data_IF_097706777408
#
_entry.id   IF_097706777408
#
_cell.length_a   1.000
_cell.length_b   1.000
_cell.length_c   1.000
_cell.angle_alpha   90.00
_cell.angle_beta   90.00
_cell.angle_gamma   90.00
#
_symmetry.space_group_name_H-M   'P 1'
#
loop_
_entity.id
_entity.type
_entity.pdbx_description
1 polymer ?
#
# COMPACT_ATOMS: atom_id res chain seq x y z
N UNK A 1 23.63 2.25 26.31
CA UNK A 1 23.43 0.99 25.79
C UNK A 1 22.24 1.98 24.61
N UNK A 2 23.09 1.54 23.61
CA UNK A 2 22.14 1.89 22.34
C UNK A 2 21.48 1.06 22.04
N UNK A 3 19.45 0.83 22.34
CA UNK A 3 19.20 -0.39 21.76
C UNK A 3 19.12 -0.08 20.06
N UNK A 4 19.30 -1.31 19.64
CA UNK A 4 19.39 -1.08 17.93
C UNK A 4 17.95 -1.03 17.60
N UNK A 5 17.78 -0.30 16.87
CA UNK A 5 16.55 -0.47 16.29
C UNK A 5 15.92 -1.27 15.51
N UNK A 6 15.06 -2.11 15.71
CA UNK A 6 14.90 -3.11 15.60
C UNK A 6 13.75 -3.10 14.43
N UNK A 7 13.94 -2.58 13.14
CA UNK A 7 13.00 -2.68 11.97
C UNK A 7 12.92 -4.24 11.83
N UNK A 8 11.69 -4.47 11.67
CA UNK A 8 11.46 -5.76 11.56
C UNK A 8 10.22 -5.78 10.09
N UNK A 9 11.15 -6.41 8.66
CA UNK A 9 10.71 -5.77 7.14
C UNK A 9 10.01 -7.13 7.30
N UNK A 10 9.31 -7.82 7.94
CA UNK A 10 8.42 -8.68 7.76
C UNK A 10 6.87 -8.59 8.68
N UNK A 11 5.67 -8.06 7.92
CA UNK A 11 4.84 -8.18 8.72
C UNK A 11 3.81 -9.20 7.97
N UNK A 12 2.91 -9.76 8.86
CA UNK A 12 1.88 -11.50 8.59
C UNK A 12 0.86 -10.07 7.92
N UNK A 13 0.00 -10.21 6.48
CA UNK A 13 -0.78 -9.97 5.78
C UNK A 13 -2.42 -9.64 6.65
N UNK A 14 -3.00 -9.22 7.27
CA UNK A 14 -4.43 -8.98 8.09
C UNK A 14 -5.43 -9.52 7.33
N UNK A 15 -5.40 -9.28 5.72
CA UNK A 15 -6.54 -10.23 4.85
C UNK A 15 -6.15 -10.70 4.07
N UNK A 16 -6.80 -11.73 3.03
CA UNK A 16 -6.30 -12.63 1.73
C UNK A 16 -5.91 -11.82 0.99
N UNK A 17 -6.86 -10.70 0.82
CA UNK A 17 -6.43 -9.66 -0.51
C UNK A 17 -5.35 -8.76 -0.02
N UNK A 18 -5.20 -8.37 1.09
CA UNK A 18 -3.12 -7.96 1.29
C UNK A 18 -2.23 -8.75 0.64
N UNK A 19 -2.52 -10.04 1.57
CA UNK A 19 -1.58 -11.38 0.94
C UNK A 19 -1.63 -11.36 -0.63
N UNK A 20 -2.22 -11.81 -1.25
CA UNK A 20 -2.57 -12.18 -2.96
C UNK A 20 -1.65 -10.67 -3.04
N UNK A 21 -2.36 -9.53 -3.12
CA UNK A 21 -1.60 -8.42 -3.76
C UNK A 21 -0.03 -8.15 -3.43
N UNK A 22 0.50 -8.56 -1.94
CA UNK A 22 1.52 -8.52 -1.74
C UNK A 22 2.52 -9.34 -2.39
N UNK A 23 1.77 -10.89 -2.62
CA UNK A 23 2.91 -12.17 -2.66
C UNK A 23 2.79 -11.80 -4.72
N UNK A 24 2.24 -11.28 -4.72
CA UNK A 24 2.21 -10.71 -6.92
C UNK A 24 3.15 -9.62 -6.73
N UNK A 25 3.39 -8.39 -5.89
CA UNK A 25 4.04 -7.53 -5.79
C UNK A 25 5.96 -7.99 -5.20
N UNK A 26 5.81 -9.23 -4.62
CA UNK A 26 6.95 -9.32 -4.27
C UNK A 26 7.97 -10.05 -5.30
N UNK A 27 6.65 -10.39 -6.56
CA UNK A 27 7.23 -11.13 -7.38
C UNK A 27 7.72 -10.59 -9.00
N UNK A 28 7.27 -9.52 -8.62
CA UNK A 28 6.95 -8.70 -10.25
C UNK A 28 5.75 -9.42 -10.85
N UNK A 29 4.68 -9.98 -10.50
CA UNK A 29 3.61 -10.54 -11.14
C UNK A 29 2.34 -9.30 -11.50
N UNK A 30 1.69 -9.42 -12.69
CA UNK A 30 0.30 -8.87 -12.71
C UNK A 30 -0.64 -8.56 -11.79
N UNK A 31 -1.34 -7.74 -10.76
CA UNK A 31 -2.34 -7.75 -9.70
C UNK A 31 -3.16 -8.75 -10.07
N UNK A 32 -3.23 -9.33 -8.69
CA UNK A 32 -3.77 -10.85 -9.13
C UNK A 32 -5.09 -9.86 -7.36
N UNK A 33 -6.65 -9.95 -8.19
CA UNK A 33 -7.85 -9.87 -6.89
C UNK A 33 -8.19 -11.10 -6.26
N UNK A 34 -8.80 -11.31 -5.39
CA UNK A 34 -9.71 -12.36 -5.37
C UNK A 34 -10.70 -12.76 -6.09
N UNK A 35 -10.92 -13.99 -6.67
CA UNK A 35 -11.89 -14.50 -7.78
C UNK A 35 -13.33 -14.84 -6.48
N UNK A 36 -14.01 -14.95 -7.51
CA UNK A 36 -15.63 -15.59 -6.92
C UNK A 36 -15.44 -16.43 -5.12
N UNK A 37 -16.30 -15.76 -4.21
CA UNK A 37 -16.16 -16.10 -3.27
C UNK A 37 -14.87 -15.92 -2.66
N UNK A 38 -14.46 -14.71 -3.04
CA UNK A 38 -13.58 -14.44 -1.97
C UNK A 38 -12.15 -15.46 -1.89
N UNK A 39 -12.12 -16.14 -2.68
CA UNK A 39 -11.01 -16.86 -3.31
C UNK A 39 -9.70 -16.91 -4.18
N UNK A 40 -8.81 -17.02 -3.53
CA UNK A 40 -7.35 -16.87 -4.42
C UNK A 40 -7.12 -17.46 -5.32
N UNK A 41 -6.57 -16.86 -6.67
CA UNK A 41 -6.07 -17.68 -7.97
C UNK A 41 -5.42 -18.88 -8.29
N UNK A 42 -5.73 -19.94 -9.00
CA UNK A 42 -4.27 -20.51 -9.00
C UNK A 42 -3.16 -19.90 -9.81
N UNK A 43 -3.80 -18.88 -10.80
CA UNK A 43 -2.33 -17.69 -11.81
C UNK A 43 -1.56 -17.42 -10.71
N UNK A 44 -2.19 -17.02 -9.11
CA UNK A 44 -0.75 -16.45 -8.13
C UNK A 44 0.19 -17.54 -7.90
N UNK A 45 -0.40 -18.66 -7.87
CA UNK A 45 0.33 -19.87 -7.08
C UNK A 45 1.58 -20.15 -8.67
N UNK A 46 1.09 -20.04 -9.77
CA UNK A 46 2.05 -20.64 -11.06
C UNK A 46 3.16 -19.26 -11.20
N UNK A 47 2.22 -18.11 -11.11
CA UNK A 47 2.97 -16.70 -11.20
C UNK A 47 4.38 -16.67 -10.14
N UNK A 48 4.00 -16.87 -8.48
CA UNK A 48 4.94 -17.12 -8.13
C UNK A 48 6.47 -18.37 -7.82
N UNK A 49 5.38 -19.31 -8.31
CA UNK A 49 6.64 -20.97 -8.74
C UNK A 49 7.16 -20.61 -10.04
N UNK A 50 6.73 -19.75 -11.18
CA UNK A 50 8.00 -19.13 -12.70
C UNK A 50 8.63 -18.19 -12.33
N UNK A 51 8.42 -16.82 -11.38
CA UNK A 51 9.58 -16.33 -10.86
C UNK A 51 9.94 -15.99 -9.99
N UNK A 52 10.16 -17.30 -9.06
CA UNK A 52 10.87 -17.76 -8.24
C UNK A 52 11.88 -18.82 -8.97
N UNK A 53 11.34 -19.52 -9.81
CA UNK A 53 12.03 -20.32 -10.72
C UNK A 53 11.79 -21.95 -9.96
N UNK A 54 10.97 -21.96 -9.33
CA UNK A 54 10.55 -23.23 -8.37
C UNK A 54 10.23 -24.44 -9.17
N UNK A 55 10.71 -25.46 -9.17
CA UNK A 55 10.31 -27.09 -9.79
C UNK A 55 8.66 -27.15 -8.73
N UNK A 56 8.03 -27.21 -9.88
CA UNK A 56 6.24 -27.40 -9.22
C UNK A 56 5.66 -28.03 -10.02
N UNK A 57 4.69 -29.26 -9.63
CA UNK A 57 3.35 -29.44 -10.44
C UNK A 57 2.46 -28.24 -10.25
N UNK A 58 2.12 -27.60 -11.63
CA UNK A 58 1.21 -26.92 -12.22
C UNK A 58 -0.21 -27.58 -11.98
N UNK A 59 -0.24 -28.82 -12.74
CA UNK A 59 -1.61 -29.10 -13.03
C UNK A 59 -2.45 -29.65 -11.82
N UNK A 60 -1.29 -29.69 -10.43
CA UNK A 60 -1.80 -30.15 -9.47
C UNK A 60 -3.13 -29.27 -8.95
N UNK A 61 -4.00 -29.55 -7.61
CA UNK A 61 -4.58 -28.88 -7.21
C UNK A 61 -4.21 -27.34 -6.34
N UNK A 62 -4.91 -26.48 -5.92
CA UNK A 62 -4.55 -25.24 -5.17
C UNK A 62 -3.99 -25.35 -4.54
N UNK A 63 -4.51 -26.49 -3.16
CA UNK A 63 -3.87 -27.38 -2.17
C UNK A 63 -2.44 -27.76 -2.16
N UNK A 64 -2.78 -28.41 -3.10
CA UNK A 64 -0.99 -29.43 -3.32
C UNK A 64 -0.10 -28.13 -4.06
N UNK A 65 -0.15 -27.59 -4.80
CA UNK A 65 0.98 -26.44 -5.35
C UNK A 65 1.11 -25.59 -4.65
N UNK A 66 0.15 -25.21 -3.59
CA UNK A 66 0.78 -24.45 -2.80
C UNK A 66 1.44 -24.98 -1.55
N UNK A 67 1.34 -26.15 -1.72
CA UNK A 67 1.87 -27.23 -0.53
C UNK A 67 3.44 -27.50 -1.27
N UNK A 68 3.62 -27.61 -2.19
CA UNK A 68 4.75 -27.96 -2.75
C UNK A 68 5.82 -26.50 -2.69
N UNK A 69 5.00 -25.67 -3.30
CA UNK A 69 5.54 -23.91 -3.05
C UNK A 69 6.09 -23.87 -1.41
N UNK A 70 5.50 -24.03 -0.76
CA UNK A 70 5.66 -23.61 0.64
C UNK A 70 6.52 -24.64 0.95
N UNK A 71 6.79 -25.73 0.81
CA UNK A 71 7.80 -26.88 1.43
C UNK A 71 9.18 -26.39 0.56
N UNK A 72 9.77 -25.93 -0.70
CA UNK A 72 10.64 -25.40 -1.34
C UNK A 72 10.99 -24.12 -0.94
N UNK A 73 9.87 -23.43 -0.32
CA UNK A 73 10.33 -22.13 0.68
C UNK A 73 10.66 -22.70 1.80
N UNK A 74 10.94 -23.71 2.65
CA UNK A 74 11.29 -23.84 3.79
C UNK A 74 10.46 -23.69 4.91
N UNK A 75 8.76 -23.69 4.49
CA UNK A 75 7.50 -23.26 5.21
C UNK A 75 7.14 -24.58 5.14
N UNK A 76 6.89 -24.28 6.38
CA UNK A 76 5.29 -25.89 6.96
C UNK A 76 4.38 -25.61 6.48
N UNK A 77 3.73 -26.65 5.97
CA UNK A 77 2.28 -26.46 5.12
C UNK A 77 1.58 -27.56 6.47
N UNK A 78 0.11 -27.06 7.15
CA UNK A 78 -0.79 -27.90 7.72
C UNK A 78 -1.76 -27.72 7.98
N UNK A 79 -2.63 -28.23 8.25
CA UNK A 79 -4.03 -28.44 7.86
C UNK A 79 -4.85 -27.43 7.87
N UNK A 80 -4.84 -26.35 8.71
CA UNK A 80 -4.89 -24.97 8.91
C UNK A 80 -4.68 -23.92 7.71
N UNK A 81 -3.84 -24.44 6.87
CA UNK A 81 -3.56 -23.26 5.70
C UNK A 81 -4.19 -23.35 4.41
N UNK A 82 -5.45 -24.44 4.25
CA UNK A 82 -6.57 -24.85 3.71
C UNK A 82 -7.86 -25.18 4.39
N UNK A 83 -8.86 -25.02 3.59
CA UNK A 83 -9.80 -25.21 3.74
C UNK A 83 -11.11 -25.61 2.89
N UNK A 84 -12.47 -26.26 2.97
CA UNK A 84 -12.95 -27.01 2.29
C UNK A 84 -13.09 -25.92 0.59
N UNK A 85 -13.10 -27.07 -0.52
CA UNK A 85 -13.13 -26.53 -1.70
C UNK A 85 -12.18 -26.09 -2.09
N UNK A 86 -10.91 -26.36 -1.50
CA UNK A 86 -9.43 -25.89 -2.20
C UNK A 86 -9.39 -24.61 -2.23
N UNK A 87 -9.52 -23.92 -1.11
CA UNK A 87 -9.57 -22.94 -0.85
C UNK A 87 -8.20 -22.65 0.16
N UNK A 88 -7.08 -21.92 -0.66
CA UNK A 88 -6.32 -21.43 0.54
C UNK A 88 -6.52 -20.00 1.47
N UNK A 89 -6.51 -20.70 3.29
CA UNK A 89 -6.77 -19.78 3.94
C UNK A 89 -5.52 -18.08 4.19
N UNK A 90 -6.19 -17.62 4.55
CA UNK A 90 -4.98 -16.48 5.36
C UNK A 90 -3.91 -17.41 5.95
N UNK A 91 -3.85 -17.75 7.23
CA UNK A 91 -3.12 -18.84 7.30
C UNK A 91 -1.86 -19.62 6.17
N UNK A 92 -2.26 -20.31 5.42
CA UNK A 92 -1.48 -20.51 4.25
C UNK A 92 -1.07 -19.18 3.54
N UNK A 93 -2.14 -18.69 2.90
CA UNK A 93 -1.46 -17.23 2.54
C UNK A 93 -0.27 -16.45 3.20
N UNK A 94 -0.35 -16.42 4.21
CA UNK A 94 0.93 -15.93 4.95
C UNK A 94 2.64 -16.86 5.21
N UNK A 95 1.86 -17.66 5.26
CA UNK A 95 3.39 -18.96 5.01
C UNK A 95 4.06 -19.20 3.53
N UNK A 96 3.30 -18.67 2.26
CA UNK A 96 3.45 -18.49 1.42
C UNK A 96 4.16 -16.65 1.48
N UNK A 97 3.90 -16.00 1.78
CA UNK A 97 4.52 -14.81 1.49
C UNK A 97 5.69 -14.33 2.64
N UNK A 98 4.95 -15.04 3.81
CA UNK A 98 6.67 -15.29 4.61
C UNK A 98 7.88 -16.02 3.84
N UNK A 99 7.95 -16.97 3.63
CA UNK A 99 8.51 -17.79 2.21
C UNK A 99 9.06 -16.57 1.87
N UNK A 100 8.38 -16.53 0.42
CA UNK A 100 8.68 -15.70 -0.91
C UNK A 100 9.14 -14.23 -0.37
N UNK A 101 9.07 -13.90 0.92
CA UNK A 101 10.14 -12.81 1.12
C UNK A 101 11.06 -13.20 1.90
N UNK A 102 11.23 -14.19 2.55
CA UNK A 102 12.68 -14.39 2.88
C UNK A 102 13.61 -14.89 1.28
N UNK A 103 12.82 -15.67 0.81
CA UNK A 103 13.35 -15.75 -0.93
C UNK A 103 13.96 -15.18 -1.84
N UNK A 104 13.16 -13.76 -1.81
CA UNK A 104 13.23 -12.60 -2.43
C UNK A 104 14.91 -11.92 -1.92
N UNK A 105 14.51 -11.42 -0.35
CA UNK A 105 15.39 -10.86 0.24
C UNK A 105 16.57 -11.41 0.12
N UNK A 106 16.89 -12.99 -0.25
CA UNK A 106 17.86 -13.81 -0.07
C UNK A 106 18.90 -13.41 -1.71
N UNK A 107 17.90 -13.87 -2.27
CA UNK A 107 18.55 -13.43 -3.79
C UNK A 107 18.93 -11.87 -4.03
N UNK A 108 18.81 -10.59 -3.36
CA UNK A 108 18.91 -9.74 -3.48
C UNK A 108 20.44 -9.10 -2.56
N UNK A 109 20.25 -10.25 -1.50
CA UNK A 109 21.71 -9.76 -0.83
C UNK A 109 22.37 -10.55 -1.80
N UNK A 110 22.68 -11.91 -2.21
CA UNK A 110 23.44 -12.36 -3.01
C UNK A 110 23.53 -11.37 -4.05
N UNK A 111 22.49 -10.88 -4.82
CA UNK A 111 22.72 -9.94 -6.02
C UNK A 111 23.59 -8.61 -5.86
N UNK A 112 23.19 -8.05 -4.51
CA UNK A 112 24.48 -6.40 -4.06
C UNK A 112 25.53 -7.06 -3.99
N UNK A 113 26.01 -8.13 -4.21
CA UNK A 113 27.24 -9.00 -4.28
C UNK A 113 28.29 -8.29 -5.44
N UNK A 114 27.31 -8.10 -6.67
CA UNK A 114 27.96 -7.80 -7.53
C UNK A 114 27.95 -6.13 -7.63
N UNK A 115 29.07 -5.80 -8.21
CA UNK A 115 29.13 -4.37 -8.61
C UNK A 115 28.47 -3.41 -9.30
N UNK A 116 27.58 -4.10 -10.01
CA UNK A 116 27.04 -3.58 -11.19
C UNK A 116 25.75 -3.33 -11.10
N UNK A 117 25.37 -2.01 -10.60
CA UNK A 117 23.80 -1.84 -10.16
C UNK A 117 23.09 -1.62 -11.73
N UNK A 118 22.62 -2.48 -12.06
CA UNK A 118 21.69 -2.14 -13.10
C UNK A 118 20.68 -1.78 -12.87
N UNK A 119 19.88 -0.76 -13.55
CA UNK A 119 18.40 -0.36 -13.66
C UNK A 119 17.42 -1.20 -13.28
N UNK A 120 16.89 -1.37 -12.30
CA UNK A 120 15.52 -2.53 -12.21
C UNK A 120 14.51 -1.56 -12.92
N UNK A 121 14.07 -2.51 -13.69
CA UNK A 121 12.73 -2.58 -14.67
C UNK A 121 11.62 -1.99 -12.98
N UNK A 122 10.34 -1.56 -13.56
CA UNK A 122 9.12 -1.46 -12.38
C UNK A 122 8.24 -2.20 -12.98
N UNK A 123 7.89 -3.02 -11.82
CA UNK A 123 6.74 -3.63 -11.61
C UNK A 123 5.73 -3.46 -11.99
N UNK A 124 4.66 -2.96 -12.33
CA UNK A 124 3.64 -2.25 -13.03
C UNK A 124 3.46 -0.66 -13.84
N UNK A 125 3.13 -0.58 -14.70
CA UNK A 125 2.74 0.46 -15.44
C UNK A 125 3.07 1.96 -14.72
N UNK A 126 1.91 1.93 -13.74
CA UNK A 126 1.94 2.77 -13.08
C UNK A 126 3.23 3.41 -12.18
N UNK A 127 4.19 2.06 -11.76
CA UNK A 127 5.28 2.56 -11.01
C UNK A 127 6.16 2.99 -12.41
N UNK A 128 6.59 2.67 -13.59
CA UNK A 128 7.30 3.03 -14.22
C UNK A 128 6.80 4.48 -14.79
N UNK A 129 5.67 4.92 -15.63
CA UNK A 129 5.56 5.91 -15.14
C UNK A 129 5.60 7.02 -14.14
N UNK A 130 5.48 6.85 -13.32
CA UNK A 130 5.85 7.86 -11.90
C UNK A 130 7.48 8.38 -11.85
N UNK A 131 8.14 6.90 -12.10
CA UNK A 131 9.55 6.91 -12.13
C UNK A 131 10.29 7.77 -13.47
N UNK A 132 9.85 7.11 -14.92
CA UNK A 132 10.07 8.43 -15.74
C UNK A 132 9.86 9.65 -15.34
N UNK A 133 8.47 10.11 -14.84
CA UNK A 133 8.13 11.60 -14.22
C UNK A 133 9.16 12.38 -13.33
N UNK A 134 9.79 11.63 -12.25
CA UNK A 134 10.76 11.53 -11.36
C UNK A 134 12.19 12.06 -11.80
N UNK A 135 12.60 11.50 -12.92
CA UNK A 135 13.55 11.47 -13.73
C UNK A 135 13.82 12.93 -14.06
N UNK A 136 13.11 13.88 -14.45
CA UNK A 136 12.98 14.78 -15.06
C UNK A 136 12.10 15.96 -13.87
N UNK A 137 11.70 15.59 -13.21
CA UNK A 137 11.00 16.58 -11.98
C UNK A 137 9.68 16.94 -12.35
N UNK A 138 9.25 15.95 -13.35
CA UNK A 138 7.61 16.20 -13.90
C UNK A 138 6.88 16.17 -12.38
N UNK A 139 5.68 16.52 -13.27
CA UNK A 139 4.59 16.24 -12.41
C UNK A 139 4.12 14.44 -12.25
N UNK A 140 3.47 13.86 -10.74
CA UNK A 140 2.89 12.73 -10.97
C UNK A 140 1.92 12.62 -11.77
N UNK A 141 2.22 11.18 -12.73
CA UNK A 141 1.41 11.39 -13.42
C UNK A 141 0.18 9.62 -12.88
N UNK A 142 -0.69 9.65 -13.41
CA UNK A 142 -2.18 8.70 -13.10
C UNK A 142 -1.80 7.95 -14.45
N UNK A 143 -2.84 6.68 -14.14
CA UNK A 143 -2.65 5.70 -15.47
C UNK A 143 -4.38 6.68 -15.85
N UNK A 144 -4.81 6.72 -17.45
CA UNK A 144 -5.76 7.25 -18.35
C UNK A 144 -7.11 6.22 -18.19
N UNK A 145 -7.64 6.02 -18.57
CA UNK A 145 -8.63 4.90 -18.40
C UNK A 145 -8.33 3.53 -19.32
N UNK A 146 -8.17 2.39 -18.71
CA UNK A 146 -8.44 0.97 -19.11
C UNK A 146 -6.16 0.87 -18.90
N UNK A 147 -5.78 1.30 -17.64
CA UNK A 147 -4.55 1.48 -17.19
C UNK A 147 -3.54 1.74 -17.90
N UNK A 148 -3.90 3.32 -19.19
CA UNK A 148 -3.17 3.33 -20.19
C UNK A 148 -2.89 4.89 -20.04
N UNK A 149 -0.91 4.56 -20.24
CA UNK A 149 -0.06 5.93 -19.86
C UNK A 149 -0.68 6.43 -20.70
N UNK A 150 0.12 8.12 -20.32
CA UNK A 150 -0.26 9.40 -21.03
C UNK A 150 0.46 9.51 -21.74
N UNK A 151 0.71 10.65 -23.04
CA UNK A 151 1.54 10.98 -23.96
C UNK A 151 2.52 12.01 -23.40
N UNK A 152 1.73 12.52 -21.61
CA UNK A 152 2.34 13.62 -21.04
C UNK A 152 3.38 13.15 -20.73
N UNK A 153 3.45 11.78 -20.28
CA UNK A 153 4.94 11.11 -19.66
C UNK A 153 6.30 11.17 -20.76
N UNK A 154 6.13 10.85 -22.20
CA UNK A 154 7.18 10.76 -23.25
C UNK A 154 7.53 12.13 -23.27
N UNK A 155 6.52 12.75 -23.34
CA UNK A 155 6.70 14.51 -24.01
C UNK A 155 7.65 14.80 -22.82
N UNK A 156 7.28 15.31 -21.83
CA UNK A 156 7.40 15.67 -20.36
C UNK A 156 9.19 15.14 -20.35
N UNK A 157 9.45 13.93 -20.73
CA UNK A 157 10.85 13.33 -20.25
C UNK A 157 11.58 13.74 -21.55
N UNK A 158 10.99 13.33 -23.06
CA UNK A 158 11.70 14.24 -24.06
C UNK A 158 12.16 15.72 -23.68
N UNK A 159 11.50 16.78 -23.10
CA UNK A 159 11.67 17.61 -22.88
C UNK A 159 12.61 18.23 -22.31
N UNK A 160 12.74 17.22 -20.62
CA UNK A 160 13.45 17.42 -19.81
C UNK A 160 14.61 16.87 -19.76
N UNK A 161 14.85 15.72 -20.86
CA UNK A 161 16.30 15.49 -21.51
C UNK A 161 17.03 16.11 -22.55
N UNK A 162 16.01 16.94 -23.03
CA UNK A 162 16.53 17.76 -24.17
C UNK A 162 16.57 16.87 -25.71
N UNK A 163 15.48 16.01 -25.39
CA UNK A 163 15.93 14.73 -26.47
C UNK A 163 15.61 15.38 -27.90
N UNK A 164 16.21 15.39 -29.03
CA UNK A 164 15.47 15.93 -30.29
C UNK A 164 14.40 14.63 -30.99
N UNK A 165 13.81 13.96 -30.36
CA UNK A 165 12.27 13.93 -31.12
C UNK A 165 11.55 14.58 -31.19
N UNK A 166 10.94 14.31 -32.40
CA UNK A 166 9.28 14.45 -32.93
C UNK A 166 7.87 14.10 -31.67
N UNK A 167 7.77 15.35 -30.70
CA UNK A 167 6.98 14.91 -30.02
C UNK A 167 5.51 14.82 -30.55
N UNK A 168 5.32 15.34 -31.81
CA UNK A 168 4.05 14.88 -32.61
C UNK A 168 3.65 13.47 -33.34
N UNK A 169 4.71 12.94 -33.14
CA UNK A 169 4.16 11.37 -33.44
C UNK A 169 3.32 10.77 -32.04
N UNK A 170 2.89 10.23 -32.72
CA UNK A 170 1.86 8.89 -31.86
C UNK A 170 2.95 8.04 -30.56
N UNK A 171 1.82 7.81 -30.29
CA UNK A 171 2.59 7.37 -28.26
C UNK A 171 3.36 6.31 -28.79
N UNK A 172 3.21 5.02 -29.05
CA UNK A 172 4.56 4.21 -29.28
C UNK A 172 5.65 4.65 -30.41
N UNK A 173 5.79 5.23 -31.36
CA UNK A 173 6.07 5.85 -32.13
C UNK A 173 7.21 7.12 -31.77
N UNK A 174 6.86 7.83 -31.19
CA UNK A 174 7.55 8.50 -29.34
C UNK A 174 8.66 7.63 -28.66
N UNK A 175 7.80 6.74 -27.88
CA UNK A 175 8.41 5.65 -27.60
C UNK A 175 9.80 5.28 -28.16
N UNK A 176 9.51 4.78 -28.95
CA UNK A 176 10.39 4.27 -30.08
C UNK A 176 11.44 5.02 -30.39
N UNK A 177 11.19 6.57 -30.66
CA UNK A 177 12.08 7.62 -31.33
C UNK A 177 12.90 7.74 -29.36
N UNK A 178 12.22 8.16 -28.40
CA UNK A 178 13.25 7.97 -26.90
C UNK A 178 13.55 6.78 -26.94
N UNK A 179 13.66 5.70 -27.01
CA UNK A 179 14.47 4.64 -26.71
C UNK A 179 15.42 4.24 -27.84
N UNK A 180 15.34 4.72 -28.93
CA UNK A 180 16.43 4.66 -29.90
C UNK A 180 17.48 6.20 -29.69
N UNK A 181 16.87 6.85 -29.20
CA UNK A 181 18.16 8.03 -28.80
C UNK A 181 18.69 7.75 -27.43
N UNK A 182 17.95 7.16 -26.73
CA UNK A 182 18.30 6.50 -25.56
C UNK A 182 19.66 5.15 -25.76
N UNK A 183 19.80 4.93 -27.37
CA UNK A 183 20.47 3.65 -27.34
C UNK A 183 19.80 2.40 -26.78
N UNK A 184 18.83 2.26 -27.03
CA UNK A 184 17.89 0.78 -26.55
C UNK A 184 17.32 0.26 -27.43
N UNK A 185 16.94 -0.48 -27.92
CA UNK A 185 16.20 -1.28 -28.70
C UNK A 185 14.56 -1.30 -28.62
N UNK A 186 13.99 -0.85 -29.85
CA UNK A 186 12.26 -1.47 -29.82
C UNK A 186 11.71 -2.37 -30.92
N UNK A 187 10.95 -3.09 -30.32
CA UNK A 187 10.32 -4.05 -30.76
C UNK A 187 8.78 -4.26 -30.71
N UNK A 188 7.77 -5.36 -31.09
CA UNK A 188 6.60 -5.66 -31.06
C UNK A 188 5.90 -5.76 -29.69
N UNK A 189 6.83 -6.30 -29.39
CA UNK A 189 6.58 -6.52 -27.70
C UNK A 189 6.27 -5.05 -26.83
N UNK A 190 6.75 -4.05 -27.17
CA UNK A 190 6.70 -2.83 -27.07
C UNK A 190 5.40 -2.33 -26.76
N UNK A 191 4.24 -2.79 -27.23
CA UNK A 191 3.54 -1.81 -27.63
C UNK A 191 2.47 -3.14 -27.95
N UNK A 192 0.87 -2.63 -27.76
CA UNK A 192 -0.31 -2.86 -28.33
C UNK A 192 -1.22 -2.63 -28.94
N UNK A 193 -2.36 -3.46 -29.16
CA UNK A 193 -3.64 -2.38 -30.18
C UNK A 193 -3.99 -1.31 -29.48
N UNK A 194 -4.73 -0.32 -30.35
CA UNK A 194 -4.59 0.74 -29.64
C UNK A 194 -3.94 2.01 -28.98
N UNK A 195 -2.75 1.62 -29.62
CA UNK A 195 -1.60 2.83 -29.10
C UNK A 195 -0.95 2.72 -27.60
N UNK A 196 -1.76 1.44 -27.05
CA UNK A 196 -0.70 1.80 -25.74
C UNK A 196 0.13 1.10 -25.79
N UNK A 197 1.55 1.49 -25.25
CA UNK A 197 2.62 1.01 -24.50
C UNK A 197 2.20 -0.09 -23.17
N UNK A 198 2.92 -1.19 -24.03
CA UNK A 198 3.13 -2.12 -22.65
C UNK A 198 4.38 -1.84 -21.84
N UNK A 199 3.86 -2.29 -20.10
CA UNK A 199 4.99 -2.16 -19.42
C UNK A 199 6.53 -2.83 -19.81
N UNK A 200 6.57 -3.79 -20.99
CA UNK A 200 8.04 -3.97 -21.00
C UNK A 200 8.58 -2.49 -22.27
N UNK A 201 7.71 -1.87 -22.93
CA UNK A 201 8.07 -0.39 -23.52
C UNK A 201 8.36 0.57 -22.41
N UNK A 202 6.73 0.72 -21.34
CA UNK A 202 7.51 1.43 -20.62
C UNK A 202 9.38 1.30 -19.40
N UNK A 203 9.39 -0.02 -19.42
CA UNK A 203 10.70 -0.13 -18.80
C UNK A 203 11.76 -0.37 -20.02
N UNK A 204 11.69 -0.08 -21.10
CA UNK A 204 12.85 -0.27 -22.09
C UNK A 204 13.38 1.29 -21.85
N UNK A 205 11.99 2.20 -22.04
CA UNK A 205 12.49 4.13 -21.94
C UNK A 205 12.40 3.85 -20.84
N UNK A 206 12.43 3.64 -19.72
CA UNK A 206 12.62 4.21 -18.23
C UNK A 206 14.59 3.60 -18.16
N UNK A 207 14.96 2.29 -17.92
CA UNK A 207 15.95 2.01 -18.16
C UNK A 207 16.63 2.59 -19.15
N UNK A 208 16.69 2.81 -20.22
CA UNK A 208 17.29 4.18 -21.16
C UNK A 208 17.63 5.37 -20.81
N UNK A 209 16.23 6.15 -19.91
CA UNK A 209 16.59 7.37 -19.43
C UNK A 209 17.42 7.15 -18.35
N UNK A 210 17.25 5.99 -17.05
CA UNK A 210 17.99 5.92 -15.99
C UNK A 210 20.12 5.95 -16.36
N UNK A 211 19.68 5.08 -17.05
CA UNK A 211 20.97 5.17 -17.79
C UNK A 211 22.05 6.52 -18.29
N UNK A 212 21.08 7.09 -19.12
CA UNK A 212 21.61 8.34 -19.80
C UNK A 212 22.22 9.47 -18.50
N UNK A 213 21.32 9.61 -17.61
CA UNK A 213 20.84 10.53 -16.30
C UNK A 213 22.50 9.78 -15.47
N UNK A 214 22.29 8.64 -15.02
CA UNK A 214 23.49 8.26 -14.87
C UNK A 214 24.95 8.50 -15.00
N UNK A 215 25.10 8.69 -16.49
CA UNK A 215 26.36 8.76 -16.94
C UNK A 215 26.48 10.17 -17.36
N UNK A 216 25.35 11.02 -17.32
CA UNK A 216 26.16 12.71 -16.79
C UNK A 216 25.69 12.97 -15.47
N UNK A 217 25.52 12.08 -14.38
CA UNK A 217 25.24 12.52 -13.36
C UNK A 217 25.10 11.28 -12.34
N UNK A 218 25.85 10.99 -11.42
CA UNK A 218 25.99 9.64 -10.50
C UNK A 218 24.42 9.56 -9.59
N UNK A 219 24.20 11.13 -9.34
CA UNK A 219 22.84 11.23 -8.13
C UNK A 219 21.55 11.20 -8.75
N UNK A 220 21.01 9.74 -9.42
CA UNK A 220 19.60 9.25 -9.68
C UNK A 220 19.74 7.61 -9.05
N UNK A 221 18.64 7.89 -7.67
CA UNK A 221 17.69 9.00 -7.52
C UNK A 221 16.19 7.61 -7.10
N UNK A 222 15.45 8.17 -5.79
CA UNK A 222 14.56 7.14 -5.32
C UNK A 222 13.26 7.09 -6.63
N UNK A 223 12.46 6.38 -5.82
CA UNK A 223 11.52 6.24 -7.18
C UNK A 223 10.31 7.62 -7.29
N UNK A 224 10.92 8.62 -5.67
CA UNK A 224 10.39 10.43 -5.61
C UNK A 224 11.42 11.06 -5.60
N UNK A 225 11.31 12.10 -6.28
CA UNK A 225 12.46 13.30 -5.71
C UNK A 225 12.17 13.82 -4.75
N UNK A 226 10.84 13.79 -3.62
CA UNK A 226 10.57 14.15 -2.83
C UNK A 226 9.24 13.99 -1.64
N UNK A 227 9.41 13.18 -0.53
CA UNK A 227 7.79 12.79 0.13
C UNK A 227 6.63 13.34 -0.16
N UNK A 228 6.79 14.89 -0.40
CA UNK A 228 5.68 15.37 -0.94
C UNK A 228 4.65 15.00 -2.64
N UNK A 229 6.19 14.53 -3.34
CA UNK A 229 5.92 14.09 -4.50
C UNK A 229 5.47 12.61 -4.44
N UNK A 230 6.24 12.13 -3.72
CA UNK A 230 5.21 10.50 -3.06
C UNK A 230 4.09 10.26 -2.82
N UNK A 231 3.81 11.53 -1.59
CA UNK A 231 2.40 11.70 -0.83
C UNK A 231 1.25 11.76 -1.96
N UNK A 232 1.92 13.02 -3.15
CA UNK A 232 0.65 12.88 -4.42
C UNK A 232 0.32 11.71 -4.97
N UNK A 233 1.31 11.05 -5.40
CA UNK A 233 1.47 9.22 -5.97
C UNK A 233 0.72 8.96 -5.08
N UNK A 234 0.83 8.73 -4.09
CA UNK A 234 0.15 8.00 -2.40
C UNK A 234 -1.66 8.37 -3.14
N UNK A 235 -2.11 9.08 -3.01
CA UNK A 235 -3.19 10.08 -2.65
C UNK A 235 -4.09 9.69 -4.02
N UNK A 236 -3.59 9.64 -5.20
CA UNK A 236 -4.04 9.88 -6.40
C UNK A 236 -4.57 7.99 -6.44
N UNK A 237 -3.52 7.39 -6.32
CA UNK A 237 -4.17 5.71 -6.24
C UNK A 237 -4.86 5.90 -5.24
N UNK A 238 -4.51 6.22 -4.42
CA UNK A 238 -6.12 5.40 -2.97
C UNK A 238 -7.70 6.68 -3.07
N UNK A 239 -7.20 7.59 -3.99
CA UNK A 239 -8.80 7.88 -4.70
C UNK A 239 -9.51 7.29 -5.65
N UNK A 240 -8.34 6.63 -6.49
CA UNK A 240 -9.07 5.39 -7.58
C UNK A 240 -9.70 4.51 -6.47
N UNK A 241 -9.32 3.83 -5.62
CA UNK A 241 -10.03 2.66 -4.82
C UNK A 241 -11.11 3.33 -3.85
N UNK A 242 -11.32 4.36 -3.40
CA UNK A 242 -11.99 4.80 -2.35
C UNK A 242 -13.22 5.02 -2.84
N UNK A 243 -14.20 4.64 -2.71
CA UNK A 243 -15.82 4.24 -2.98
C UNK A 243 -16.27 5.87 -2.27
N UNK A 244 -17.56 6.34 -3.50
CA UNK A 244 -17.75 7.63 -2.95
C UNK A 244 -18.64 7.50 -1.79
N UNK A 245 -19.19 6.11 -1.05
CA UNK A 245 -19.96 5.60 -0.17
C UNK A 245 -19.74 4.68 0.39
N UNK A 246 -18.90 4.55 1.33
CA UNK A 246 -18.62 3.31 2.13
C UNK A 246 -20.06 2.98 3.34
N UNK A 247 -20.46 2.33 2.96
CA UNK A 247 -21.77 0.88 3.66
C UNK A 247 -21.39 0.47 5.15
N UNK A 248 -21.63 0.24 6.24
CA UNK A 248 -21.06 -0.49 6.95
C UNK A 248 -21.35 -1.63 6.64
N UNK A 249 -22.39 -2.12 6.61
CA UNK A 249 -22.61 -3.39 6.47
C UNK A 249 -21.85 -4.16 5.62
N UNK A 250 -22.25 -3.15 3.63
CA UNK A 250 -20.90 -3.97 2.98
C UNK A 250 -19.96 -4.06 3.21
N UNK A 251 -19.45 -2.68 3.80
CA UNK A 251 -17.63 -2.82 4.21
C UNK A 251 -17.26 -4.28 5.40
N UNK A 252 -17.89 -4.05 6.28
CA UNK A 252 -18.03 -5.49 7.32
C UNK A 252 -17.78 -6.89 6.41
N UNK A 253 -18.91 -7.60 5.64
CA UNK A 253 -19.10 -8.30 4.94
C UNK A 253 -18.14 -8.42 3.90
N UNK A 254 -17.36 -7.67 3.21
CA UNK A 254 -16.13 -7.37 2.35
C UNK A 254 -15.09 -7.77 3.28
N UNK A 255 -14.71 -7.67 4.01
CA UNK A 255 -13.58 -7.50 5.52
C UNK A 255 -13.84 -8.86 5.64
N UNK A 256 -14.94 -9.25 6.16
CA UNK A 256 -15.01 -11.00 6.29
C UNK A 256 -14.57 -11.77 5.45
N UNK A 257 -15.48 -11.34 4.35
CA UNK A 257 -15.30 -12.38 3.20
C UNK A 257 -13.60 -12.61 2.65
N UNK A 258 -13.08 -11.71 2.74
CA UNK A 258 -11.53 -11.35 2.71
C UNK A 258 -10.56 -12.19 3.86
N UNK A 259 -11.14 -12.46 4.90
CA UNK A 259 -11.20 -13.17 6.18
C UNK A 259 -10.01 -12.00 7.33
N UNK A 260 -10.43 -10.67 6.62
CA UNK A 260 -9.46 -9.38 7.50
C UNK A 260 -9.54 -9.74 8.97
N UNK A 261 -8.64 -9.85 9.54
CA UNK A 261 -8.29 -9.48 11.20
C UNK A 261 -9.38 -8.59 11.67
N UNK A 262 -9.63 -7.86 11.12
CA UNK A 262 -10.55 -6.76 11.82
C UNK A 262 -11.57 -5.94 11.68
N UNK A 263 -12.68 -7.39 10.70
CA UNK A 263 -13.76 -7.35 9.98
C UNK A 263 -15.12 -6.65 11.51
N UNK A 264 -14.78 -7.55 12.52
CA UNK A 264 -15.22 -7.42 14.02
C UNK A 264 -15.23 -6.44 14.73
N UNK A 265 -14.41 -5.19 14.54
CA UNK A 265 -14.25 -3.91 15.59
C UNK A 265 -14.93 -2.98 15.13
N UNK A 266 -15.43 -1.94 16.03
CA UNK A 266 -16.59 -0.89 15.85
C UNK A 266 -16.17 0.70 14.95
N UNK A 267 -14.54 0.20 14.87
CA UNK A 267 -13.44 1.40 13.95
C UNK A 267 -14.00 0.73 12.36
N UNK A 268 -14.99 0.21 11.99
CA UNK A 268 -14.76 -1.11 10.64
C UNK A 268 -14.55 0.54 9.70
N UNK A 269 -14.79 1.78 9.66
CA UNK A 269 -14.40 2.33 8.64
C UNK A 269 -13.07 2.87 8.29
N UNK A 270 -11.89 2.56 9.25
CA UNK A 270 -10.60 2.79 9.56
C UNK A 270 -9.87 1.62 9.24
N UNK A 271 -10.51 0.60 9.28
CA UNK A 271 -10.05 -0.71 9.01
C UNK A 271 -10.79 -1.24 7.74
N UNK A 272 -11.63 -0.68 6.91
CA UNK A 272 -11.96 -0.59 5.82
C UNK A 272 -11.62 0.44 4.67
N UNK A 273 -10.97 1.10 5.28
CA UNK A 273 -10.26 2.16 4.72
C UNK A 273 -8.68 1.42 4.47
N UNK A 274 -7.83 1.07 5.22
CA UNK A 274 -6.58 0.09 5.20
C UNK A 274 -6.81 -0.88 4.13
N UNK A 275 -8.46 -1.55 4.34
CA UNK A 275 -8.38 -2.73 3.53
C UNK A 275 -8.57 -2.06 2.00
N UNK A 276 -8.79 -1.64 1.81
CA UNK A 276 -8.92 -1.34 -0.03
C UNK A 276 -7.85 -0.52 -0.36
N UNK A 277 -6.92 0.76 1.10
CA UNK A 277 -6.06 1.66 -0.10
C UNK A 277 -4.75 0.46 -0.05
N UNK A 278 -4.20 -0.20 0.98
CA UNK A 278 -3.21 -1.15 1.35
C UNK A 278 -3.17 -1.75 0.12
N UNK A 279 -4.06 -2.57 -0.59
CA UNK A 279 -3.63 -3.05 -1.90
C UNK A 279 -3.46 -2.42 -2.71
N UNK A 280 -4.06 -1.37 -3.24
CA UNK A 280 -3.80 0.14 -3.98
C UNK A 280 -2.59 0.69 -4.08
N UNK A 281 -2.29 1.22 -2.95
CA UNK A 281 -0.53 1.22 -2.55
C UNK A 281 0.33 0.59 -3.43
N UNK A 282 0.01 -1.08 -2.85
CA UNK A 282 1.17 -2.34 -2.97
C UNK A 282 1.39 -2.72 -4.66
N UNK A 283 -0.37 -2.11 -5.32
CA UNK A 283 -0.35 -2.68 -6.50
C UNK A 283 0.03 -1.94 -7.41
N UNK A 284 0.50 -0.18 -6.86
CA UNK A 284 1.06 1.09 -7.35
C UNK A 284 2.21 1.07 -7.50
N UNK A 285 2.95 0.60 -6.43
CA UNK A 285 4.04 1.31 -6.09
C UNK A 285 5.16 -0.20 -5.24
N UNK A 286 4.42 -1.03 -5.08
CA UNK A 286 5.03 -1.95 -4.41
C UNK A 286 4.94 -1.55 -2.67
N UNK A 287 6.60 -1.87 -1.89
CA UNK A 287 6.63 -1.60 -0.24
C UNK A 287 5.48 -2.69 -0.06
N UNK A 288 5.16 -2.30 1.58
CA UNK A 288 3.82 -2.59 2.38
C UNK A 288 3.97 -2.01 3.75
N UNK A 289 3.32 -2.88 4.22
CA UNK A 289 3.32 -2.64 5.90
C UNK A 289 4.64 -3.03 6.53
N UNK A 290 4.93 -1.61 7.77
CA UNK A 290 6.36 -2.45 8.57
C UNK A 290 6.49 -2.24 9.87
N UNK A 291 7.11 -2.92 10.39
CA UNK A 291 7.28 -2.86 12.04
C UNK A 291 8.66 -1.29 12.59
N UNK A 292 8.36 -0.93 13.46
CA UNK A 292 8.94 -0.03 14.10
C UNK A 292 8.54 -0.26 15.89
N UNK A 293 9.59 -0.62 16.09
CA UNK A 293 9.23 -1.42 17.96
C UNK A 293 8.33 -2.56 17.81
N UNK A 294 6.77 -2.17 18.05
CA UNK A 294 6.03 -2.87 18.35
C UNK A 294 5.02 -2.68 17.82
N UNK A 295 4.83 -1.51 17.04
CA UNK A 295 3.73 -1.22 15.81
C UNK A 295 4.02 -1.44 14.76
N UNK A 296 2.97 -1.89 13.88
CA UNK A 296 3.25 -1.77 12.65
C UNK A 296 2.49 -0.71 12.10
N UNK A 297 3.11 -0.16 10.96
CA UNK A 297 2.82 1.01 10.43
C UNK A 297 1.96 0.90 8.80
N UNK A 298 1.38 1.14 8.62
CA UNK A 298 0.49 0.70 7.49
C UNK A 298 1.14 0.20 5.79
N UNK A 299 1.83 1.50 5.31
CA UNK A 299 2.51 1.71 4.68
C UNK A 299 3.95 2.01 4.72
N UNK A 300 4.82 1.50 3.49
CA UNK A 300 6.57 1.79 4.08
C UNK A 300 6.79 1.51 2.41
N UNK A 301 7.56 2.50 1.84
CA UNK A 301 7.94 2.82 0.92
C UNK A 301 9.25 3.61 0.61
N UNK A 302 9.17 4.79 0.18
CA UNK A 302 10.50 5.46 0.17
C UNK A 302 10.57 6.42 1.66
N UNK A 303 9.16 6.78 2.17
CA UNK A 303 8.82 7.03 3.47
C UNK A 303 8.00 5.97 4.30
N UNK A 304 7.54 6.02 5.81
CA UNK A 304 6.83 5.68 6.44
C UNK A 304 5.33 6.46 6.24
N UNK A 305 4.51 5.68 5.52
CA UNK A 305 3.05 5.99 5.72
C UNK A 305 1.89 5.35 6.56
N UNK A 306 1.36 6.20 7.30
CA UNK A 306 0.32 5.38 8.26
C UNK A 306 -1.22 6.05 7.48
N UNK A 307 -2.21 4.78 8.00
CA UNK A 307 -3.16 5.44 7.11
C UNK A 307 -4.23 5.95 7.80
N UNK A 308 -5.02 6.53 7.75
CA UNK A 308 -5.83 7.32 8.94
C UNK A 308 -7.02 7.38 7.99
N UNK A 309 -8.41 7.32 9.00
CA UNK A 309 -9.82 7.52 8.63
C UNK A 309 -10.72 8.48 9.90
N UNK A 310 -10.64 9.51 9.01
CA UNK A 310 -10.54 10.83 10.32
C UNK A 310 -12.33 11.42 9.60
N UNK A 311 -12.97 11.71 10.54
CA UNK A 311 -14.54 12.15 10.44
C UNK A 311 -14.74 12.97 11.43
N UNK A 312 -16.07 14.34 10.88
CA UNK A 312 -16.79 15.18 11.42
C UNK A 312 -17.34 15.05 12.75
N UNK A 313 -16.90 13.33 13.08
CA UNK A 313 -17.56 13.07 14.82
C UNK A 313 -16.49 13.24 15.57
N UNK A 314 -15.07 13.44 15.22
CA UNK A 314 -14.08 13.73 16.35
C UNK A 314 -13.07 14.72 15.56
N UNK A 315 -12.89 15.66 16.97
CA UNK A 315 -11.86 17.15 16.72
C UNK A 315 -10.60 16.67 16.28
N UNK A 316 -10.10 15.79 16.11
CA UNK A 316 -8.71 15.25 15.57
C UNK A 316 -8.54 14.02 15.26
N UNK A 317 -7.27 13.24 14.69
CA UNK A 317 -6.88 12.16 14.32
C UNK A 317 -6.18 11.44 14.93
N UNK A 318 -6.22 9.88 15.49
CA UNK A 318 -5.70 9.33 16.55
C UNK A 318 -4.79 8.74 15.79
N UNK A 319 -3.12 8.95 16.50
CA UNK A 319 -2.12 8.36 15.61
C UNK A 319 -1.70 7.15 16.36
N UNK A 320 -0.33 6.46 15.85
CA UNK A 320 0.07 5.90 16.75
C UNK A 320 0.72 5.97 18.31
N UNK A 321 1.56 4.68 18.63
CA UNK A 321 2.30 5.03 20.06
C UNK A 321 3.19 6.22 20.11
N UNK A 322 2.71 7.16 21.17
CA UNK A 322 4.54 7.95 21.33
C UNK A 322 6.25 7.21 20.70
N UNK A 323 5.79 6.75 21.43
CA UNK A 323 7.68 5.63 22.05
C UNK A 323 7.80 5.31 20.00
N UNK A 324 6.73 4.66 19.15
CA UNK A 324 7.23 3.96 17.89
C UNK A 324 7.31 5.55 16.92
N UNK A 325 6.22 6.21 16.91
CA UNK A 325 6.29 7.61 15.93
C UNK A 325 8.09 8.32 16.15
N UNK A 326 7.95 8.20 17.51
CA UNK A 326 9.34 9.07 18.22
C UNK A 326 10.68 8.06 17.86
N UNK A 327 10.84 7.05 17.75
CA UNK A 327 11.91 6.02 17.21
C UNK A 327 11.86 6.12 15.81
N UNK A 328 10.69 6.02 14.95
CA UNK A 328 11.01 6.33 13.44
C UNK A 328 10.94 7.34 13.03
N UNK A 329 11.30 8.56 13.39
CA UNK A 329 11.50 9.91 13.38
C UNK A 329 13.38 10.05 13.24
N UNK A 330 13.71 8.58 13.90
CA UNK A 330 14.95 8.75 14.40
C UNK A 330 16.02 8.12 13.18
N UNK A 331 15.12 7.52 12.32
CA UNK A 331 15.60 6.84 11.24
C UNK A 331 15.20 7.41 9.30
N UNK A 332 14.15 7.40 9.67
CA UNK A 332 13.32 8.00 8.28
C UNK A 332 11.87 9.05 8.63
N UNK A 333 11.39 9.63 7.77
CA UNK A 333 10.27 10.70 7.87
C UNK A 333 9.11 9.81 8.04
N UNK A 334 7.83 10.44 8.63
CA UNK A 334 6.81 10.01 8.91
C UNK A 334 5.41 10.88 8.59
N UNK A 335 4.69 9.91 7.42
CA UNK A 335 3.71 10.26 6.96
C UNK A 335 2.31 10.18 7.31
N UNK A 336 1.60 10.37 6.89
CA UNK A 336 0.21 10.63 7.38
C UNK A 336 -0.85 10.51 6.01
N UNK A 337 -1.54 9.54 5.62
CA UNK A 337 -2.42 9.55 5.09
C UNK A 337 -3.84 9.64 4.97
N UNK A 338 -4.28 10.51 5.38
CA UNK A 338 -6.21 10.97 6.09
C UNK A 338 -7.20 11.46 4.98
N UNK A 339 -8.00 10.25 5.06
CA UNK A 339 -9.58 9.90 4.56
C UNK A 339 -10.27 10.77 5.43
N UNK A 340 -10.70 12.01 5.29
CA UNK A 340 -11.33 13.04 5.67
C UNK A 340 -12.86 12.55 5.00
N UNK A 341 -14.08 12.39 5.80
CA UNK A 341 -15.54 12.73 5.38
C UNK A 341 -16.01 12.95 6.50
N UNK A 342 -17.69 12.63 6.48
CA UNK A 342 -18.85 12.85 7.33
C UNK A 342 -18.77 11.21 7.93
N UNK A 343 -19.82 11.14 8.76
CA UNK A 343 -19.88 10.62 9.70
C UNK A 343 -21.53 10.08 9.86
N UNK A 344 -21.69 9.13 9.16
CA UNK A 344 -23.51 9.01 9.32
C UNK A 344 -23.48 7.73 10.37
N UNK A 345 -24.16 8.29 11.54
CA UNK A 345 -24.42 7.51 12.67
C UNK A 345 -26.03 6.94 12.61
N UNK A 346 -25.79 5.90 13.37
CA UNK A 346 -26.64 4.77 13.55
C UNK A 346 -28.09 5.16 14.42
N UNK A 347 -29.04 4.54 13.98
CA UNK A 347 -29.86 4.70 15.17
C UNK A 347 -30.39 3.29 16.11
N UNK A 348 -29.62 2.57 15.47
CA UNK A 348 -29.35 1.00 16.60
C UNK A 348 -29.46 0.08 15.49
N UNK A 349 -30.04 -0.19 14.33
CA UNK A 349 -30.67 -1.13 13.72
C UNK A 349 -29.28 -1.99 13.14
N UNK A 350 -28.20 -1.18 12.41
CA UNK A 350 -26.40 -1.35 12.52
C UNK A 350 -25.86 -1.98 13.34
N UNK A 351 -25.68 -1.85 14.84
CA UNK A 351 -25.45 -2.60 15.67
C UNK A 351 -26.05 -3.52 16.15
N UNK A 352 -27.10 -3.66 16.21
CA UNK A 352 -27.88 -4.64 16.44
C UNK A 352 -27.44 -6.06 15.22
N UNK A 353 -27.40 -5.54 14.06
CA UNK A 353 -27.35 -6.33 13.23
C UNK A 353 -25.42 -6.67 13.24
N UNK A 354 -24.54 -5.89 13.35
CA UNK A 354 -23.66 -6.24 13.23
C UNK A 354 -22.87 -7.44 14.75
N UNK A 355 -23.45 -7.11 16.01
CA UNK A 355 -24.25 -8.53 16.69
C UNK A 355 -23.72 -9.67 16.73
N UNK A 356 -25.55 -9.65 15.78
CA UNK A 356 -25.45 -10.76 15.19
C UNK A 356 -24.87 -11.46 14.45
N UNK A 357 -24.02 -10.55 13.43
CA UNK A 357 -23.37 -10.96 12.40
C UNK A 357 -22.11 -11.49 13.15
N UNK A 358 -21.58 -10.87 14.34
CA UNK A 358 -20.30 -11.37 14.69
C UNK A 358 -20.68 -12.48 15.33
N UNK A 359 -21.27 -12.77 15.86
CA UNK A 359 -22.41 -14.14 16.88
C UNK A 359 -21.97 -15.30 15.85
N UNK A 360 -22.81 -15.24 14.28
CA UNK A 360 -22.75 -16.33 13.62
C UNK A 360 -21.54 -16.48 12.73
N UNK A 361 -20.80 -15.72 13.00
CA UNK A 361 -19.24 -15.88 12.17
C UNK A 361 -18.55 -15.76 13.73
N UNK A 362 -18.71 -16.54 14.93
CA UNK A 362 -18.11 -17.34 15.71
C UNK A 362 -17.21 -16.05 16.78
N UNK A 363 -17.83 -15.00 16.60
CA UNK A 363 -16.90 -14.37 17.31
C UNK A 363 -18.14 -13.17 18.60
N UNK A 364 -18.75 -14.39 19.25
CA UNK A 364 -19.32 -13.82 20.35
C UNK A 364 -18.80 -12.63 21.38
N UNK A 365 -19.86 -11.47 22.08
CA UNK A 365 -19.48 -11.12 22.78
C UNK A 365 -18.81 -10.99 24.39
N UNK A 366 -17.52 -10.94 24.71
CA UNK A 366 -17.08 -11.00 26.16
C UNK A 366 -18.14 -11.19 27.08
N UNK A 367 -18.09 -11.47 27.79
CA UNK A 367 -19.30 -11.21 29.43
C UNK A 367 -18.70 -9.90 29.93
N UNK A 368 -19.67 -9.06 30.16
CA UNK A 368 -19.30 -7.73 31.28
C UNK A 368 -19.87 -7.63 32.45
N UNK A 369 -18.45 -7.88 33.90
CA UNK A 369 -18.83 -8.00 34.83
C UNK A 369 -19.67 -6.80 35.46
N UNK A 370 -19.94 -5.40 34.86
CA UNK A 370 -20.71 -4.46 34.65
C UNK A 370 -21.59 -4.24 33.54
N UNK A 371 -22.74 -3.38 33.82
CA UNK A 371 -23.04 -2.60 32.12
C UNK A 371 -21.68 -1.60 31.82
N UNK A 372 -22.27 -1.19 30.53
CA UNK A 372 -21.92 -0.11 29.86
C UNK A 372 -22.19 1.36 30.46
N UNK A 373 -20.72 1.83 30.98
CA UNK A 373 -21.10 3.16 31.53
C UNK A 373 -21.68 5.08 30.27
N UNK A 374 -21.50 3.75 29.56
CA UNK A 374 -21.43 5.02 27.80
C UNK A 374 -21.66 3.75 26.91
N UNK A 375 -22.96 3.90 26.09
CA UNK A 375 -23.11 3.13 24.81
C UNK A 375 -22.96 4.39 24.14
N UNK A 376 -21.51 4.16 23.22
CA UNK A 376 -21.30 4.88 22.21
C UNK A 376 -22.40 4.54 20.86
N UNK A 377 -22.48 5.37 19.75
CA UNK A 377 -23.24 5.52 18.74
C UNK A 377 -22.83 4.36 18.14
N UNK A 378 -22.92 3.81 17.25
CA UNK A 378 -22.34 2.98 16.00
C UNK A 378 -22.63 3.94 14.70
N UNK A 379 -21.57 3.53 13.38
CA UNK A 379 -21.64 4.59 12.48
C UNK A 379 -21.78 3.22 11.50
N UNK A 380 -23.19 3.52 10.74
CA UNK A 380 -23.62 2.97 9.66
C UNK A 380 -22.93 3.16 8.35
N UNK A 381 -22.89 4.24 7.93
CA UNK A 381 -21.86 4.84 6.66
C UNK A 381 -20.81 5.62 7.09
N UNK A 382 -19.60 5.94 5.87
CA UNK A 382 -19.23 7.30 6.14
C UNK A 382 -19.33 7.78 4.68
N UNK A 383 -19.09 8.88 4.42
CA UNK A 383 -19.12 9.65 3.07
C UNK A 383 -17.45 10.05 3.01
N UNK A 384 -16.65 9.75 2.11
CA UNK A 384 -15.37 10.46 1.94
C UNK A 384 -15.52 11.86 1.27
N UNK A 385 -14.95 12.62 1.82
CA UNK A 385 -14.88 13.84 1.15
C UNK A 385 -13.75 14.33 0.36
N UNK A 386 -12.13 14.16 1.10
CA UNK A 386 -10.63 14.73 0.65
C UNK A 386 -9.57 13.64 0.87
N UNK A 387 -8.93 13.45 0.60
CA UNK A 387 -8.08 12.98 1.30
C UNK A 387 -6.72 13.70 1.35
N UNK A 388 -5.98 13.88 2.33
CA UNK A 388 -4.77 14.68 2.97
C UNK A 388 -3.63 13.99 3.68
N UNK A 389 -2.14 14.70 3.04
CA UNK A 389 -1.05 13.91 3.38
C UNK A 389 -0.36 14.78 4.41
N UNK A 390 -0.25 14.66 5.29
CA UNK A 390 0.90 14.94 6.56
C UNK A 390 2.29 14.64 6.31
N UNK A 391 3.12 15.56 6.44
CA UNK A 391 4.58 14.75 6.23
C UNK A 391 5.68 15.28 7.70
N UNK A 392 5.98 14.62 8.51
CA UNK A 392 7.32 15.03 9.12
C UNK A 392 8.59 14.71 9.22
N UNK A 393 9.49 15.40 8.71
CA UNK A 393 11.26 14.76 8.10
C UNK A 393 11.87 13.95 9.03
N UNK A 394 11.49 14.82 10.36
CA UNK A 394 12.94 14.18 11.41
C UNK A 394 12.07 14.80 12.93
N UNK A 395 12.57 14.10 13.88
CA UNK A 395 12.19 14.62 15.39
C UNK A 395 12.02 16.27 15.46
N UNK A 396 12.97 16.39 14.91
CA UNK A 396 12.66 18.37 15.43
C UNK A 396 11.86 19.04 14.03
N UNK A 397 11.48 18.32 12.90
CA UNK A 397 9.95 18.94 11.97
C UNK A 397 8.71 18.95 13.61
N UNK A 398 9.01 17.21 13.88
CA UNK A 398 7.75 16.92 14.78
C UNK A 398 7.13 17.81 15.74
N UNK A 399 8.76 17.96 16.51
CA UNK A 399 8.87 18.84 17.89
C UNK A 399 7.97 20.16 17.50
N UNK A 400 8.66 20.85 16.73
CA UNK A 400 7.74 21.88 16.02
C UNK A 400 6.18 22.38 15.80
N UNK A 401 5.88 21.02 15.09
CA UNK A 401 4.70 20.75 15.15
C UNK A 401 3.67 20.57 16.84
N UNK A 402 4.19 20.15 17.91
CA UNK A 402 3.86 19.79 19.06
C UNK A 402 3.93 21.11 19.37
N UNK A 403 5.05 21.78 19.27
CA UNK A 403 5.12 23.53 19.61
C UNK A 403 3.83 24.29 19.11
N UNK A 404 3.63 24.33 17.59
CA UNK A 404 2.53 24.94 17.19
C UNK A 404 1.20 24.88 17.20
N UNK A 405 1.05 23.38 18.35
CA UNK A 405 -0.25 22.89 18.56
C UNK A 405 -0.82 21.86 17.73
N UNK A 406 -0.54 21.81 16.55
CA UNK A 406 -0.60 20.57 15.49
C UNK A 406 -0.90 19.27 16.44
N UNK A 407 0.42 18.88 16.66
CA UNK A 407 0.14 17.44 17.39
C UNK A 407 0.35 17.23 18.80
N UNK A 408 -0.86 16.34 19.72
CA UNK A 408 -0.93 16.59 20.83
C UNK A 408 -0.81 14.54 21.60
N UNK A 409 -0.29 14.78 22.95
CA UNK A 409 -0.43 13.51 23.38
C UNK A 409 -1.69 13.47 24.13
N UNK A 410 -2.30 11.97 23.88
CA UNK A 410 -3.63 11.70 24.50
C UNK A 410 -2.86 10.06 25.13
N UNK A 411 -3.64 10.45 26.97
CA UNK A 411 -3.74 9.78 27.60
C UNK A 411 -4.33 8.47 27.00
N UNK A 412 -4.36 7.44 27.06
CA UNK A 412 -5.14 6.17 27.04
C UNK A 412 -6.18 5.49 27.97
N UNK A 413 -6.32 6.15 29.30
CA UNK A 413 -6.38 5.27 30.42
C UNK A 413 -5.67 3.77 30.90
N UNK A 414 -5.99 2.92 30.95
CA UNK A 414 -5.61 1.49 31.57
C UNK A 414 -6.18 0.23 30.50
N UNK A 415 -5.41 -1.06 30.27
CA UNK A 415 -5.85 -2.14 29.88
C UNK A 415 -6.72 -2.76 30.90
N UNK A 416 -7.46 -4.03 30.08
CA UNK A 416 -7.92 -4.62 30.62
C UNK A 416 -7.30 -5.49 31.93
N UNK A 417 -6.44 -5.18 32.11
CA UNK A 417 -5.71 -6.07 33.22
C UNK A 417 -4.92 -5.10 33.85
N UNK A 418 -5.70 -3.99 33.99
CA UNK A 418 -4.96 -2.94 34.70
C UNK A 418 -3.67 -2.06 34.64
N UNK A 419 -3.17 -2.51 33.63
CA UNK A 419 -1.70 -1.73 33.01
C UNK A 419 -1.94 -0.52 32.71
N UNK A 420 -0.96 0.42 32.76
CA UNK A 420 -1.23 1.71 31.88
C UNK A 420 -1.25 1.65 30.23
N UNK A 421 -2.02 2.02 29.64
CA UNK A 421 -1.96 2.58 28.26
C UNK A 421 -1.28 2.92 27.67
N UNK A 422 -0.33 2.88 27.01
CA UNK A 422 0.96 3.76 25.83
C UNK A 422 0.11 5.00 25.45
N UNK A 423 0.77 6.08 25.56
CA UNK A 423 0.04 7.12 25.30
C UNK A 423 0.57 7.32 23.35
N UNK A 424 -0.93 7.93 23.11
CA UNK A 424 -0.83 7.99 21.63
C UNK A 424 -0.41 9.78 21.44
N UNK A 425 0.11 9.93 19.91
CA UNK A 425 0.14 11.08 19.41
C UNK A 425 -1.28 11.61 19.02
N UNK A 426 -1.92 12.68 18.61
CA UNK A 426 -3.35 13.41 17.74
C UNK A 426 -2.60 14.32 17.19
N UNK A 427 -3.20 14.11 15.94
CA UNK A 427 -3.43 15.41 14.82
C UNK A 427 -4.49 15.97 14.91
N UNK A 428 -4.68 17.20 14.54
CA UNK A 428 -5.17 17.89 14.92
C UNK A 428 -5.56 18.64 13.18
N UNK A 429 -6.01 17.79 12.68
CA UNK A 429 -6.12 17.95 11.11
C UNK A 429 -6.95 18.91 10.54
N UNK A 430 -7.69 20.11 11.06
CA UNK A 430 -8.46 21.45 11.06
C UNK A 430 -6.84 22.48 11.13
N UNK A 431 -6.46 21.88 11.71
CA UNK A 431 -5.33 22.79 12.47
C UNK A 431 -4.17 23.17 11.39
N UNK A 432 -3.69 21.34 11.31
CA UNK A 432 -2.58 21.05 10.36
C UNK A 432 -3.22 21.73 8.79
N UNK A 433 -3.86 21.73 8.39
CA UNK A 433 -4.41 21.92 7.11
C UNK A 433 -4.03 23.42 6.63
N UNK A 434 -2.90 23.25 5.38
CA UNK A 434 -2.10 24.61 5.01
C UNK A 434 -1.68 24.69 5.50
N UNK A 435 -0.05 24.10 6.48
CA UNK A 435 0.77 24.30 7.13
C UNK A 435 1.44 23.60 6.03
N UNK A 436 3.05 23.99 6.88
CA UNK A 436 4.19 23.29 5.93
C UNK A 436 4.38 21.59 6.19
N UNK A 437 3.25 21.23 7.10
CA UNK A 437 3.28 19.91 6.95
C UNK A 437 2.57 19.11 6.72
N UNK A 438 1.29 19.96 5.70
CA UNK A 438 0.48 19.50 5.01
C UNK A 438 0.98 19.58 3.53
N UNK A 439 1.79 18.29 2.75
CA UNK A 439 2.13 18.40 1.95
C UNK A 439 1.39 17.83 0.55
N UNK A 440 0.57 17.45 0.75
CA UNK A 440 -0.75 16.95 -0.58
C UNK A 440 -2.05 16.79 0.06
N UNK A 441 -2.74 17.25 -1.00
CA UNK A 441 -4.18 17.45 -0.97
C UNK A 441 -4.72 17.12 -2.14
N UNK A 442 -6.15 16.26 -2.28
CA UNK A 442 -6.58 15.83 -2.83
C UNK A 442 -8.06 15.37 -2.81
N UNK A 443 -8.71 16.65 -3.25
CA UNK A 443 -10.76 16.09 -3.37
C UNK A 443 -10.99 15.37 -4.12
N UNK A 444 -12.10 14.34 -2.96
CA UNK A 444 -12.79 13.49 -3.97
C UNK A 444 -14.37 13.46 -4.40
N UNK A 445 -14.61 13.23 -5.50
CA UNK A 445 -15.75 13.46 -6.01
C UNK A 445 -17.09 13.43 -4.72
N UNK A 446 -17.92 14.47 -4.60
CA UNK A 446 -18.80 14.30 -4.14
C UNK A 446 -19.71 14.34 -5.49
N UNK A 447 -20.51 12.82 -5.63
CA UNK A 447 -21.57 12.81 -6.13
C UNK A 447 -22.83 13.11 -5.78
#
# INVERSE_FOLDING_TARGET
MLRIVSVNDFVPADSKLEAVTRLSALVGAPPEGLGPGSKERKTLLVNLAAALGLTVDTDADKPELARQISTLLGMAWTPDCWSAGHTITLVGLNRLLSGTHREVKRRETLSQGSSSRHPVPARSKLEAVTRISSLTDGPPQTLGPGSKERKSVLTDLADGLGAPVDVTLDKPRLAEALVNHLGGSWDDSCWSTGSTITLEGLNRVLIGAERRLKADSPVVGGMFSSPAKEAQALLAVVADAVPVRMDGRRSVEEMHAAESRHWAQDEWRGFYFEHIALPALVNGFGGGPTTVENTVFDYSLGEIWDLKCHGDDSPAAILNACEAIDTCLKTRGFGLLVLEGTTVLDDGEFREWQREFRVANGRPPKPRSRPAAYERRSKVAFVPARLDAFFFEDGRSFELAKEEGLVTVMSQGRQTDGSPRRPKYVLQTAKAEGTRFHVAHLPLPVR
#
